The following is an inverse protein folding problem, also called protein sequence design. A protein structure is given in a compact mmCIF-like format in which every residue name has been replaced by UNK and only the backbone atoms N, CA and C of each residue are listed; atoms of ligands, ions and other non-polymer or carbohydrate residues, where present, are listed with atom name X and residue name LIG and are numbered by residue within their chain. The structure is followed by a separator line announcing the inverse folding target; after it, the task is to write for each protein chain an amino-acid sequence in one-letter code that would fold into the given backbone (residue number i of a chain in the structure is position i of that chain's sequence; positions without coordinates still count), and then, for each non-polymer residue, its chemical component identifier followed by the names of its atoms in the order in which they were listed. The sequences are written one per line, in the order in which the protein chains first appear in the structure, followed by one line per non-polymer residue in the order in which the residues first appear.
data_IF_458987382354
#
_entry.id   IF_458987382354
#
_cell.length_a   1.000
_cell.length_b   1.000
_cell.length_c   1.000
_cell.angle_alpha   90.00
_cell.angle_beta   90.00
_cell.angle_gamma   90.00
#
_symmetry.space_group_name_H-M   'P 1'
#
loop_
_entity.id
_entity.type
_entity.pdbx_description
1 polymer ?
#
# COMPACT_ATOMS: atom_id res chain seq x y z
N UNK A 1 7.07 -9.18 -46.05
CA UNK A 1 8.09 -9.21 -45.09
C UNK A 1 8.29 -7.34 -44.01
N UNK A 2 8.20 -6.57 -44.78
CA UNK A 2 8.40 -5.39 -43.77
C UNK A 2 7.77 -5.01 -42.62
N UNK A 3 6.48 -5.76 -42.48
CA UNK A 3 5.93 -5.50 -41.28
C UNK A 3 6.40 -7.05 -40.44
N UNK A 4 6.23 -7.82 -40.46
CA UNK A 4 6.83 -9.02 -39.39
C UNK A 4 8.74 -8.48 -38.73
N UNK A 5 9.38 -7.54 -39.32
CA UNK A 5 10.17 -7.50 -38.72
C UNK A 5 9.84 -6.00 -37.72
N UNK A 6 9.37 -5.68 -37.76
CA UNK A 6 8.81 -4.30 -36.82
C UNK A 6 7.90 -5.52 -35.88
N UNK A 7 7.23 -5.98 -35.91
CA UNK A 7 6.79 -7.24 -34.99
C UNK A 7 7.55 -7.53 -33.96
N UNK A 8 9.25 -8.01 -34.63
CA UNK A 8 10.13 -9.03 -34.08
C UNK A 8 10.68 -7.95 -33.01
N UNK A 9 10.75 -6.92 -33.27
CA UNK A 9 12.14 -5.76 -32.76
C UNK A 9 10.74 -5.31 -31.37
N UNK A 10 9.79 -5.30 -31.68
CA UNK A 10 9.05 -4.98 -30.16
C UNK A 10 8.81 -6.00 -29.47
N UNK A 11 8.80 -7.41 -29.97
CA UNK A 11 8.98 -8.47 -28.81
C UNK A 11 10.38 -8.24 -28.15
N UNK A 12 11.30 -8.16 -28.62
CA UNK A 12 12.85 -7.81 -27.96
C UNK A 12 12.98 -6.64 -27.22
N UNK A 13 12.03 -5.78 -26.78
CA UNK A 13 11.82 -4.71 -26.01
C UNK A 13 11.04 -5.01 -25.13
N UNK A 14 10.10 -5.96 -24.78
CA UNK A 14 9.23 -6.53 -23.71
C UNK A 14 10.37 -7.09 -22.69
N UNK A 15 11.57 -7.50 -22.84
CA UNK A 15 12.38 -8.74 -22.11
C UNK A 15 13.06 -8.00 -21.27
N UNK A 16 12.83 -6.79 -20.57
CA UNK A 16 14.13 -5.92 -19.04
C UNK A 16 12.59 -5.61 -18.45
N UNK A 17 11.09 -6.14 -18.31
CA UNK A 17 10.73 -5.92 -17.14
C UNK A 17 11.51 -6.09 -15.98
N UNK A 18 12.42 -5.59 -15.42
CA UNK A 18 13.44 -5.79 -14.28
C UNK A 18 11.75 -5.81 -13.14
N UNK A 19 12.00 -6.44 -12.25
CA UNK A 19 10.89 -6.41 -10.91
C UNK A 19 11.62 -4.96 -10.80
N UNK A 20 10.57 -4.07 -10.51
CA UNK A 20 10.61 -2.63 -9.21
C UNK A 20 11.62 -3.01 -7.84
N UNK A 21 12.59 -3.28 -7.62
CA UNK A 21 13.05 -3.95 -6.34
C UNK A 21 12.63 -3.40 -5.32
N UNK A 22 11.80 -2.20 -4.83
CA UNK A 22 11.28 -1.11 -4.12
C UNK A 22 10.44 -2.98 -3.27
N UNK A 23 9.67 -4.23 -3.78
CA UNK A 23 8.58 -5.15 -2.21
C UNK A 23 10.34 -6.28 -2.65
N UNK A 24 11.48 -5.95 -2.85
CA UNK A 24 12.35 -7.16 -2.63
C UNK A 24 12.64 -7.26 -1.33
N UNK A 25 12.45 -6.61 -0.09
CA UNK A 25 12.10 -7.23 1.37
C UNK A 25 11.00 -7.20 2.32
N UNK A 26 10.99 -8.20 2.12
CA UNK A 26 8.98 -8.74 3.44
C UNK A 26 10.10 -8.54 4.73
N UNK A 27 9.45 -7.31 5.65
CA UNK A 27 9.58 -7.69 6.84
C UNK A 27 8.55 -7.76 7.68
N UNK A 28 7.78 -8.55 8.73
CA UNK A 28 6.92 -8.84 9.18
C UNK A 28 7.18 -9.82 10.99
N UNK A 29 6.21 -10.38 11.51
CA UNK A 29 5.78 -10.98 12.36
C UNK A 29 6.54 -10.45 13.44
N UNK A 30 7.77 -11.36 14.37
CA UNK A 30 8.29 -11.04 15.36
C UNK A 30 9.38 -11.72 14.86
N UNK A 31 9.91 -10.12 14.44
CA UNK A 31 11.94 -10.28 14.13
C UNK A 31 12.48 -10.95 12.85
N UNK A 32 11.18 -10.74 11.81
CA UNK A 32 11.22 -11.79 10.53
C UNK A 32 11.21 -10.86 9.32
N UNK A 33 12.34 -11.35 8.90
CA UNK A 33 12.68 -10.42 7.61
C UNK A 33 13.08 -11.59 6.49
N UNK A 34 12.71 -10.79 5.10
CA UNK A 34 12.80 -11.93 3.78
C UNK A 34 13.41 -10.75 2.76
N UNK A 35 14.53 -11.18 2.25
CA UNK A 35 15.11 -10.29 1.16
C UNK A 35 15.14 -11.60 -0.39
N UNK A 36 14.21 -11.06 -1.26
CA UNK A 36 13.84 -12.18 -2.06
C UNK A 36 15.20 -11.46 -3.39
N UNK A 37 15.42 -12.57 -4.08
CA UNK A 37 16.71 -12.43 -4.84
C UNK A 37 16.18 -12.15 -6.63
N UNK A 38 16.79 -11.66 -7.22
CA UNK A 38 15.88 -11.71 -8.67
C UNK A 38 16.09 -13.10 -9.26
N UNK A 39 16.54 -13.95 -9.01
CA UNK A 39 16.96 -15.52 -9.36
C UNK A 39 15.23 -16.28 -8.82
N UNK A 40 14.39 -15.75 -7.84
CA UNK A 40 13.50 -16.39 -6.79
C UNK A 40 13.52 -17.10 -5.79
N UNK A 41 14.88 -17.01 -5.32
CA UNK A 41 15.34 -17.64 -3.90
C UNK A 41 15.32 -16.23 -3.03
N UNK A 42 15.37 -16.62 -1.97
CA UNK A 42 15.09 -16.22 -0.67
C UNK A 42 16.11 -16.11 0.64
N UNK A 43 16.62 -14.74 1.17
CA UNK A 43 17.64 -14.93 1.80
C UNK A 43 16.91 -14.20 3.59
N UNK A 44 16.65 -15.13 4.71
CA UNK A 44 16.83 -14.60 5.61
C UNK A 44 17.50 -14.28 6.31
N UNK A 45 17.04 -12.69 7.27
CA UNK A 45 17.48 -12.22 8.29
C UNK A 45 16.47 -11.81 9.34
N UNK A 46 17.22 -11.37 10.54
CA UNK A 46 16.21 -10.65 11.92
C UNK A 46 16.02 -9.53 11.76
N UNK A 47 15.17 -9.27 12.01
CA UNK A 47 14.24 -7.49 11.80
C UNK A 47 14.50 -7.34 13.34
N UNK A 48 13.70 -5.72 13.89
CA UNK A 48 13.73 -5.38 15.17
C UNK A 48 12.65 -5.32 15.45
N UNK A 49 11.46 -5.78 14.52
CA UNK A 49 10.23 -5.28 14.60
C UNK A 49 9.54 -6.40 15.19
N UNK A 50 8.42 -6.10 15.97
CA UNK A 50 7.16 -6.99 16.86
C UNK A 50 5.92 -6.58 15.58
N UNK A 51 5.45 -7.27 15.26
CA UNK A 51 4.12 -6.73 14.42
C UNK A 51 3.17 -8.15 14.88
N UNK A 52 1.69 -8.05 15.26
CA UNK A 52 0.96 -8.81 15.24
C UNK A 52 0.24 -9.20 13.66
N UNK A 53 0.16 -8.09 13.40
CA UNK A 53 -1.04 -7.77 12.04
C UNK A 53 -0.08 -6.67 11.14
N UNK A 54 0.08 -5.45 11.34
CA UNK A 54 0.30 -4.46 10.35
C UNK A 54 1.75 -4.51 10.62
N UNK A 55 2.52 -4.44 9.55
CA UNK A 55 3.73 -4.30 8.80
C UNK A 55 4.04 -3.56 7.45
N UNK A 56 4.85 -2.80 7.57
CA UNK A 56 5.60 -2.80 5.39
C UNK A 56 6.93 -2.34 5.74
N UNK A 57 7.40 -2.45 4.44
CA UNK A 57 8.55 -2.79 4.36
C UNK A 57 9.02 -1.58 3.06
N UNK A 58 9.90 -0.96 2.90
CA UNK A 58 10.68 -0.60 1.47
C UNK A 58 11.72 -0.81 1.06
N UNK A 59 11.85 -1.03 -0.23
CA UNK A 59 13.58 -0.78 -0.61
C UNK A 59 13.83 0.03 -1.50
N UNK A 60 14.87 0.15 -1.97
CA UNK A 60 15.34 1.05 -2.92
C UNK A 60 14.86 0.27 -4.39
N UNK A 61 15.68 0.93 -5.51
CA UNK A 61 15.01 0.14 -6.67
C UNK A 61 16.03 -0.68 -6.94
N UNK A 62 17.39 -0.76 -6.48
CA UNK A 62 18.33 -2.14 -6.58
C UNK A 62 17.95 -3.18 -5.41
N UNK A 63 16.43 -3.17 -4.12
CA UNK A 63 16.27 -4.19 -3.84
C UNK A 63 17.18 -4.68 -2.32
N UNK A 64 18.04 -3.33 -2.34
CA UNK A 64 18.36 -3.04 -1.07
C UNK A 64 17.34 -2.20 0.29
N UNK A 65 16.93 -2.84 1.27
CA UNK A 65 16.35 -2.18 2.43
C UNK A 65 16.45 -1.24 2.60
N UNK A 66 15.03 -0.11 2.54
CA UNK A 66 15.39 1.26 3.02
C UNK A 66 15.27 1.25 4.77
N UNK A 67 14.12 1.28 4.57
CA UNK A 67 13.13 1.43 6.16
C UNK A 67 12.08 0.02 6.25
N UNK A 68 11.46 0.18 7.59
CA UNK A 68 9.99 -0.77 7.66
C UNK A 68 9.14 -0.27 9.01
N UNK A 69 7.97 -0.78 9.01
CA UNK A 69 7.01 0.78 10.09
C UNK A 69 5.86 -1.13 10.44
N UNK A 70 5.93 -0.84 11.93
CA UNK A 70 4.92 -1.79 12.70
C UNK A 70 3.20 -1.10 12.40
N UNK A 71 3.78 0.74 12.01
CA UNK A 71 2.88 1.56 12.37
C UNK A 71 2.54 2.49 13.74
N UNK A 72 3.40 1.81 14.67
CA UNK A 72 3.77 2.28 15.81
C UNK A 72 5.43 3.07 15.74
N UNK A 73 6.38 1.83 15.02
CA UNK A 73 8.00 3.00 14.85
C UNK A 73 7.72 2.32 13.56
N UNK A 74 9.34 3.27 13.45
CA UNK A 74 9.96 3.01 12.03
C UNK A 74 10.99 3.09 12.32
N UNK A 75 11.68 1.74 12.07
CA UNK A 75 13.51 1.02 11.96
C UNK A 75 13.98 1.32 10.55
N UNK A 76 15.14 2.12 10.34
CA UNK A 76 15.96 1.83 9.03
C UNK A 76 16.22 0.53 9.33
N UNK A 77 17.35 0.49 7.86
CA UNK A 77 17.80 -0.57 7.20
C UNK A 77 19.16 -1.37 8.66
N UNK A 78 19.40 -0.73 9.32
CA UNK A 78 20.65 -1.30 10.49
C UNK A 78 19.66 -1.43 11.54
N UNK A 79 17.93 -1.84 11.52
CA UNK A 79 17.65 -2.06 12.45
C UNK A 79 17.39 -1.36 13.79
N UNK A 80 18.07 0.35 13.38
CA UNK A 80 17.74 1.08 14.43
C UNK A 80 16.22 1.77 14.42
N UNK A 81 15.67 2.57 15.52
CA UNK A 81 14.72 2.98 15.40
C UNK A 81 15.49 4.27 14.74
N UNK A 82 14.63 4.98 13.54
CA UNK A 82 14.54 6.39 13.11
C UNK A 82 14.88 7.39 13.70
N UNK A 83 15.43 8.61 14.02
CA UNK A 83 15.14 10.05 14.35
C UNK A 83 13.88 10.39 14.08
N UNK A 84 12.98 10.29 15.19
CA UNK A 84 11.27 10.72 15.09
C UNK A 84 10.47 9.40 14.99
N UNK A 85 11.18 8.40 14.58
CA UNK A 85 10.39 7.34 14.42
C UNK A 85 9.40 6.57 15.30
N UNK A 86 9.68 7.04 16.59
CA UNK A 86 8.53 6.44 17.87
C UNK A 86 7.35 7.26 17.61
N UNK A 87 6.17 6.71 18.22
CA UNK A 87 4.85 7.43 18.62
C UNK A 87 4.13 7.46 17.26
N UNK A 88 4.51 6.68 16.30
CA UNK A 88 3.04 6.64 15.34
C UNK A 88 1.81 6.21 15.91
N UNK A 89 0.75 7.03 15.18
CA UNK A 89 -0.61 6.40 16.54
C UNK A 89 -1.43 6.00 15.59
N UNK A 90 -1.05 4.56 15.19
CA UNK A 90 -1.99 3.20 14.49
C UNK A 90 -2.78 2.60 15.70
N UNK A 91 -3.82 2.28 14.94
CA UNK A 91 -4.77 2.05 15.44
C UNK A 91 -4.89 0.81 16.45
N UNK A 92 -5.76 0.16 17.00
CA UNK A 92 -5.39 -1.06 17.89
C UNK A 92 -4.50 -2.39 18.30
N UNK A 93 -3.80 -1.30 18.84
CA UNK A 93 -2.63 -1.15 19.53
C UNK A 93 -2.45 -2.52 20.75
N UNK A 94 -2.00 -3.73 20.52
CA UNK A 94 -2.12 -4.91 22.15
C UNK A 94 -0.36 -5.15 22.35
N UNK A 95 -0.16 -5.89 22.90
CA UNK A 95 1.16 -6.05 23.55
C UNK A 95 2.01 -6.57 22.03
N UNK A 96 1.30 -6.91 21.09
CA UNK A 96 2.16 -7.52 20.23
C UNK A 96 1.60 -7.07 18.56
N UNK A 97 1.75 -5.52 19.09
CA UNK A 97 1.60 -4.55 18.17
C UNK A 97 -0.14 -4.54 17.57
N UNK A 98 -0.11 -3.56 16.79
CA UNK A 98 -1.60 -3.47 15.96
C UNK A 98 -1.94 -4.69 15.76
N UNK A 99 -3.39 -4.64 15.67
CA UNK A 99 -4.12 -5.67 15.38
C UNK A 99 -5.27 -4.98 14.11
N UNK A 100 -4.62 -4.48 13.29
CA UNK A 100 -5.27 -3.90 12.06
C UNK A 100 -4.27 -4.81 10.45
N UNK A 101 -5.12 -5.36 10.40
CA UNK A 101 -4.78 -6.30 8.71
C UNK A 101 -4.87 -5.39 7.73
N UNK A 102 -3.65 -5.50 7.43
CA UNK A 102 -3.33 -4.45 6.42
C UNK A 102 -3.45 -2.73 6.77
N UNK A 103 -2.83 -2.40 7.96
CA UNK A 103 -3.37 -1.51 8.95
C UNK A 103 -2.09 -0.33 8.79
N UNK A 104 -0.95 -0.88 7.76
CA UNK A 104 0.10 -0.13 7.15
C UNK A 104 0.75 0.34 6.16
N UNK A 105 0.85 0.95 5.11
CA UNK A 105 1.33 0.68 3.42
C UNK A 105 2.49 2.13 3.73
N UNK A 106 3.57 2.02 2.92
CA UNK A 106 4.76 2.54 2.79
C UNK A 106 4.64 3.07 1.08
N UNK A 107 4.47 4.41 0.61
CA UNK A 107 4.38 4.75 -0.95
C UNK A 107 6.17 5.73 -0.63
N UNK A 108 6.83 5.63 -2.02
CA UNK A 108 7.83 6.49 -2.23
C UNK A 108 7.06 7.98 -2.56
N UNK A 109 7.99 9.53 -2.46
CA UNK A 109 7.66 9.99 -3.08
C UNK A 109 8.39 10.05 -5.02
N UNK A 110 7.64 10.72 -5.32
CA UNK A 110 7.22 10.52 -6.95
C UNK A 110 8.89 11.63 -7.63
N UNK A 111 9.64 12.29 -6.94
CA UNK A 111 10.45 12.88 -7.72
C UNK A 111 11.83 12.90 -7.80
N UNK A 112 12.14 11.73 -6.84
CA UNK A 112 13.37 11.22 -6.50
C UNK A 112 13.89 12.22 -5.05
N UNK A 113 13.54 12.83 -4.89
CA UNK A 113 13.42 13.34 -3.52
C UNK A 113 13.92 12.45 -1.97
N UNK A 114 13.87 11.39 -2.76
CA UNK A 114 14.04 10.32 -1.40
C UNK A 114 12.61 10.43 -0.24
N UNK A 115 11.81 11.14 -0.30
CA UNK A 115 10.91 11.27 0.66
C UNK A 115 9.85 10.02 0.10
N UNK A 116 9.05 9.52 1.39
CA UNK A 116 8.20 8.37 1.83
C UNK A 116 7.50 8.97 2.68
N UNK A 117 6.39 8.48 2.39
CA UNK A 117 5.08 8.47 2.92
C UNK A 117 4.59 6.84 3.65
N UNK A 118 4.35 6.87 4.96
CA UNK A 118 3.90 5.90 5.68
C UNK A 118 2.49 6.43 6.02
N UNK A 119 1.26 5.16 5.24
CA UNK A 119 -0.03 5.89 5.63
C UNK A 119 -0.14 4.77 6.76
N UNK A 120 -1.44 4.79 7.61
CA UNK A 120 -1.94 3.79 8.66
C UNK A 120 -2.72 4.21 8.95
N UNK A 121 -3.68 3.30 9.75
CA UNK A 121 -5.54 3.61 10.28
C UNK A 121 -5.41 3.44 11.65
N UNK A 122 -5.45 4.51 12.34
CA UNK A 122 -5.78 4.78 13.81
C UNK A 122 -6.81 4.59 14.61
N UNK A 123 -7.58 3.95 14.01
CA UNK A 123 -9.02 2.98 14.75
C UNK A 123 -8.71 2.28 16.25
N UNK A 124 -9.33 3.03 16.68
CA UNK A 124 -9.57 2.31 18.28
C UNK A 124 -11.02 2.05 19.03
N UNK A 125 -11.48 0.80 19.51
CA UNK A 125 -12.61 0.54 19.92
C UNK A 125 -13.25 1.56 20.95
N UNK A 126 -12.41 2.21 21.66
CA UNK A 126 -12.92 3.05 22.75
C UNK A 126 -12.49 4.50 22.34
N UNK A 127 -13.50 5.01 23.12
CA UNK A 127 -13.48 7.13 22.61
C UNK A 127 -12.00 7.81 22.98
N UNK A 128 -11.00 7.54 22.22
CA UNK A 128 -9.86 8.19 21.92
C UNK A 128 -9.99 8.89 20.40
N UNK A 129 -9.40 10.46 20.76
CA UNK A 129 -9.26 11.12 19.38
C UNK A 129 -8.89 11.26 18.27
N UNK A 130 -8.19 9.76 18.39
CA UNK A 130 -7.48 9.07 17.09
C UNK A 130 -8.37 8.34 16.59
N UNK A 131 -8.69 8.95 15.84
CA UNK A 131 -9.51 7.74 14.67
C UNK A 131 -9.37 8.27 13.06
N UNK A 132 -9.56 7.43 11.75
CA UNK A 132 -9.39 7.21 10.78
C UNK A 132 -8.35 7.19 10.35
N UNK A 133 -7.58 8.24 9.08
CA UNK A 133 -6.57 7.82 8.39
C UNK A 133 -5.08 8.77 8.79
N UNK A 134 -4.28 8.46 8.82
CA UNK A 134 -3.20 9.51 9.03
C UNK A 134 -2.03 8.65 8.55
N UNK A 135 -0.73 10.00 8.24
CA UNK A 135 0.46 9.59 7.64
C UNK A 135 1.45 10.05 8.32
N UNK A 136 2.75 9.82 7.99
CA UNK A 136 3.97 10.36 8.81
C UNK A 136 4.69 10.42 7.36
N UNK A 137 5.98 10.93 7.10
CA UNK A 137 6.73 11.31 5.97
C UNK A 137 8.09 10.76 6.72
N UNK A 138 9.03 9.88 5.63
CA UNK A 138 10.43 9.97 6.09
C UNK A 138 10.99 10.47 4.81
N UNK A 139 12.17 11.26 5.29
CA UNK A 139 13.28 11.86 4.44
C UNK A 139 14.66 11.06 4.76
N UNK A 140 14.58 9.84 3.65
CA UNK A 140 15.64 9.41 3.23
C UNK A 140 17.16 9.82 3.15
N UNK A 141 17.13 11.38 2.74
CA UNK A 141 18.16 12.26 2.42
C UNK A 141 19.04 12.20 3.85
N UNK A 142 18.48 12.18 5.04
CA UNK A 142 18.39 12.66 6.22
C UNK A 142 19.31 11.45 7.03
N UNK A 143 20.01 11.74 8.15
CA UNK A 143 20.63 10.75 8.88
C UNK A 143 21.51 10.06 8.15
N UNK A 144 22.86 10.43 7.59
CA UNK A 144 23.50 10.39 6.72
C UNK A 144 23.11 9.04 5.70
N UNK A 145 22.03 8.90 5.27
CA UNK A 145 21.37 7.73 4.74
C UNK A 145 20.42 6.56 4.61
N UNK A 146 20.33 6.69 6.51
CA UNK A 146 19.28 6.40 7.36
C UNK A 146 17.94 6.57 7.72
N UNK A 147 17.90 8.04 7.38
CA UNK A 147 16.27 8.50 7.13
C UNK A 147 16.47 9.25 8.40
N UNK A 148 15.05 9.89 8.58
CA UNK A 148 14.07 10.40 9.43
C UNK A 148 12.88 10.70 9.51
N UNK A 149 12.02 10.50 10.29
CA UNK A 149 10.42 11.19 9.82
C UNK A 149 10.82 12.57 10.57
N UNK A 150 10.24 13.24 9.67
CA UNK A 150 10.25 14.84 9.15
C UNK A 150 9.09 15.16 9.70
N UNK A 151 7.89 14.12 9.26
CA UNK A 151 6.29 14.90 9.71
C UNK A 151 5.56 13.63 10.51
N UNK A 152 4.48 13.49 11.22
CA UNK A 152 3.84 12.11 11.74
C UNK A 152 2.57 12.69 12.28
N UNK A 153 1.61 11.62 12.22
CA UNK A 153 0.21 11.28 12.59
C UNK A 153 -0.20 13.06 12.28
N UNK A 154 -0.15 13.15 10.61
CA UNK A 154 -1.48 14.38 10.17
C UNK A 154 -2.02 13.77 9.73
N UNK A 155 -3.63 13.91 10.51
CA UNK A 155 -4.92 13.55 9.93
C UNK A 155 -5.01 13.49 8.73
N UNK A 156 -5.49 12.87 8.12
CA UNK A 156 -5.93 13.09 6.47
C UNK A 156 -7.63 12.48 5.97
N UNK A 157 -8.17 11.99 7.61
CA UNK A 157 -9.61 11.79 7.79
C UNK A 157 -9.92 11.35 9.21
N UNK A 158 -10.94 12.19 9.95
CA UNK A 158 -10.92 12.12 11.15
C UNK A 158 -12.14 11.50 11.82
N UNK A 159 -12.93 10.18 10.53
CA UNK A 159 -14.11 9.80 11.19
C UNK A 159 -13.49 8.39 10.76
N UNK A 160 -14.52 7.31 11.36
CA UNK A 160 -13.86 5.86 12.18
C UNK A 160 -13.85 5.01 10.28
N UNK A 161 -12.48 4.34 10.03
CA UNK A 161 -12.26 3.66 9.14
C UNK A 161 -11.86 1.97 9.48
N UNK A 162 -12.32 1.25 8.86
CA UNK A 162 -12.20 -0.10 9.10
C UNK A 162 -10.63 -0.58 8.98
N UNK A 163 -10.07 -1.70 8.83
CA UNK A 163 -9.41 -2.76 8.50
C UNK A 163 -9.24 -2.27 7.11
N UNK A 164 -7.68 -2.80 6.49
CA UNK A 164 -7.83 -2.91 4.96
C UNK A 164 -7.38 -1.87 4.13
N UNK A 165 -5.98 -0.83 4.74
CA UNK A 165 -5.44 0.09 3.85
C UNK A 165 -4.34 -0.31 2.20
N UNK A 166 -5.32 -0.22 1.38
CA UNK A 166 -4.51 -0.63 0.14
C UNK A 166 -3.85 0.75 -0.72
N UNK A 167 -3.00 0.92 -1.41
CA UNK A 167 -2.56 1.53 -2.49
C UNK A 167 -2.16 0.71 -3.99
N UNK A 168 -2.76 1.58 -5.11
CA UNK A 168 -2.26 0.89 -6.46
C UNK A 168 -1.57 2.37 -7.43
N UNK A 169 -0.94 2.14 -8.05
CA UNK A 169 -0.32 3.24 -8.94
C UNK A 169 -1.35 3.75 -9.71
N UNK A 170 -1.29 5.06 -9.96
CA UNK A 170 -1.92 5.53 -10.82
C UNK A 170 -1.77 5.27 -12.21
N UNK A 171 -2.57 5.49 -13.48
CA UNK A 171 -2.09 5.10 -14.78
C UNK A 171 -1.59 5.88 -15.24
N UNK A 172 -0.94 7.32 -14.92
CA UNK A 172 -0.02 8.22 -14.94
C UNK A 172 1.37 7.69 -14.92
N UNK A 173 1.61 6.52 -14.02
CA UNK A 173 2.50 6.45 -14.05
C UNK A 173 3.52 7.04 -12.87
N UNK A 174 3.01 7.80 -12.01
CA UNK A 174 3.39 8.78 -11.01
C UNK A 174 2.67 8.38 -9.57
N UNK A 175 1.41 9.13 -9.77
CA UNK A 175 0.30 9.23 -8.76
C UNK A 175 0.04 8.03 -8.14
N UNK A 176 -0.08 7.49 -6.73
CA UNK A 176 -0.96 6.69 -6.22
C UNK A 176 -2.17 6.82 -6.13
N UNK A 177 -3.22 6.03 -6.10
CA UNK A 177 -4.70 5.99 -5.74
C UNK A 177 -4.26 4.95 -4.23
N UNK A 178 -4.90 5.91 -3.10
CA UNK A 178 -4.89 5.02 -1.62
C UNK A 178 -6.17 4.65 -1.17
N UNK A 179 -6.59 3.62 -0.39
CA UNK A 179 -7.95 3.15 -0.78
C UNK A 179 -8.17 2.73 0.92
N UNK A 180 -9.18 3.31 1.41
CA UNK A 180 -9.50 2.19 2.88
C UNK A 180 -10.99 2.42 2.85
N UNK A 181 -11.41 1.67 3.97
CA UNK A 181 -13.21 1.73 3.95
C UNK A 181 -13.63 2.16 5.10
N UNK A 182 -14.39 2.94 4.98
CA UNK A 182 -15.50 3.77 6.31
C UNK A 182 -16.14 2.30 7.30
N UNK A 183 -15.80 2.79 8.40
CA UNK A 183 -16.57 1.84 9.24
C UNK A 183 -18.25 2.36 9.43
N UNK A 184 -19.22 1.73 9.02
CA UNK A 184 -20.56 2.51 9.41
C UNK A 184 -21.09 1.09 10.59
N UNK A 185 -21.55 2.16 11.36
CA UNK A 185 -22.53 1.66 12.61
C UNK A 185 -23.89 1.27 12.23
N UNK A 186 -23.99 2.42 11.30
CA UNK A 186 -25.76 1.46 11.08
C UNK A 186 -25.81 0.43 10.31
N UNK A 187 -26.30 -0.65 10.79
CA UNK A 187 -26.88 -2.10 10.58
C UNK A 187 -27.39 -2.43 10.05
N UNK A 188 -28.34 -1.00 9.79
CA UNK A 188 -29.93 -1.27 8.86
C UNK A 188 -29.64 -0.78 7.55
N UNK A 189 -28.59 0.49 7.28
CA UNK A 189 -28.52 0.77 6.08
C UNK A 189 -27.00 -0.07 5.47
N UNK A 190 -26.50 -0.84 5.48
CA UNK A 190 -25.68 -1.77 4.81
C UNK A 190 -25.44 -1.10 3.20
N UNK A 191 -26.19 -0.51 3.07
CA UNK A 191 -25.81 0.14 1.44
C UNK A 191 -25.38 1.60 0.94
N UNK A 192 -24.63 2.05 2.59
CA UNK A 192 -24.07 2.77 2.77
C UNK A 192 -22.94 2.80 2.72
N UNK A 193 -21.90 1.86 2.98
CA UNK A 193 -20.78 1.33 3.22
C UNK A 193 -20.22 2.16 2.18
N UNK A 194 -19.02 2.48 2.35
CA UNK A 194 -18.02 3.24 1.52
C UNK A 194 -16.56 3.31 0.99
N UNK A 195 -15.97 2.96 0.27
CA UNK A 195 -14.45 3.06 0.50
C UNK A 195 -14.19 4.59 -0.23
N UNK A 196 -12.54 4.52 0.43
CA UNK A 196 -12.81 5.92 0.93
C UNK A 196 -11.26 6.30 0.22
N UNK A 197 -11.41 7.09 -1.19
CA UNK A 197 -9.79 6.76 -2.07
C UNK A 197 -9.19 8.41 -1.70
N UNK A 198 -8.20 8.41 -1.51
CA UNK A 198 -7.09 9.56 -2.03
C UNK A 198 -6.30 9.56 -3.22
N UNK A 199 -6.33 10.58 -4.16
CA UNK A 199 -4.79 11.07 -5.33
C UNK A 199 -3.49 11.44 -4.64
N UNK A 200 -2.46 10.44 -4.10
CA UNK A 200 -1.73 11.01 -3.70
C UNK A 200 -0.22 11.61 -4.87
N UNK A 201 -0.34 12.58 -4.39
CA UNK A 201 0.75 13.45 -5.97
C UNK A 201 1.91 13.73 -5.14
N UNK A 202 2.67 14.21 -5.99
CA UNK A 202 3.85 14.82 -5.40
C UNK A 202 4.04 16.07 -4.45
N UNK A 203 3.15 17.14 -4.45
CA UNK A 203 2.54 17.89 -4.05
C UNK A 203 1.58 17.87 -3.33
N UNK A 204 0.60 16.98 -3.31
CA UNK A 204 -0.81 17.30 -2.32
C UNK A 204 -1.09 15.70 -2.24
N UNK A 205 -2.09 15.75 -1.30
CA UNK A 205 -2.95 14.08 -0.54
C UNK A 205 -4.46 14.89 -1.62
N UNK A 206 -5.15 14.52 -2.44
CA UNK A 206 -6.23 14.93 -3.07
C UNK A 206 -7.69 14.06 -2.46
N UNK A 207 -8.55 14.22 -2.17
CA UNK A 207 -9.58 13.27 -1.23
C UNK A 207 -9.88 14.35 0.09
N UNK A 208 -10.94 13.82 1.21
CA UNK A 208 -11.22 12.00 0.87
C UNK A 208 -12.59 11.85 -0.90
N UNK A 209 -12.12 10.92 -1.67
CA UNK A 209 -13.40 11.12 -2.59
C UNK A 209 -14.20 9.31 -1.62
N UNK A 210 -15.36 9.93 -1.62
CA UNK A 210 -16.11 8.47 -1.21
C UNK A 210 -16.62 7.46 -2.82
N UNK A 211 -16.56 6.32 -2.18
CA UNK A 211 -17.33 5.12 -3.52
C UNK A 211 -18.17 4.59 -3.17
N UNK A 212 -19.28 4.53 -3.19
CA UNK A 212 -20.54 3.64 -2.45
C UNK A 212 -20.24 2.04 -3.14
N UNK A 213 -20.37 1.12 -2.41
CA UNK A 213 -20.49 -0.14 -2.98
C UNK A 213 -21.65 0.03 -3.82
N UNK A 214 -21.44 -1.10 -4.87
CA UNK A 214 -22.45 -0.86 -5.74
C UNK A 214 -24.14 -0.83 -5.27
N UNK A 215 -24.78 -1.39 -5.97
CA UNK A 215 -26.68 -1.06 -5.77
C UNK A 215 -26.31 -2.82 -4.10
N UNK A 216 -27.68 -2.77 -3.76
CA UNK A 216 -27.05 -3.21 -2.95
C UNK A 216 -27.90 -5.25 -2.99
N UNK A 217 -26.72 -5.56 -4.39
CA UNK A 217 -27.13 -6.74 -4.70
C UNK A 217 -25.98 -6.84 -5.55
N UNK A 218 -24.98 -8.08 -4.59
CA UNK A 218 -23.70 -8.85 -5.63
C UNK A 218 -22.94 -8.42 -6.80
N UNK A 219 -21.71 -8.77 -5.83
CA UNK A 219 -20.18 -9.62 -6.78
C UNK A 219 -19.31 -8.19 -7.30
N UNK A 220 -18.45 -7.81 -6.74
CA UNK A 220 -17.35 -6.55 -7.09
C UNK A 220 -16.01 -7.25 -7.76
N UNK A 221 -15.98 -6.83 -8.90
CA UNK A 221 -14.15 -6.46 -9.50
C UNK A 221 -13.74 -5.10 -9.47
N UNK A 222 -12.14 -5.28 -9.27
CA UNK A 222 -11.72 -3.46 -9.95
C UNK A 222 -11.66 -3.50 -11.02
N UNK A 223 -11.50 -2.02 -11.85
CA UNK A 223 -11.14 -1.67 -13.15
C UNK A 223 -10.78 -0.09 -12.84
N UNK A 224 -10.16 0.03 -14.16
CA UNK A 224 -9.87 1.75 -14.66
C UNK A 224 -10.78 2.36 -15.37
N UNK A 225 -10.82 3.38 -15.58
CA UNK A 225 -11.63 4.37 -16.21
C UNK A 225 -10.81 4.45 -17.57
N UNK A 226 -10.94 5.40 -18.83
CA UNK A 226 -10.09 6.11 -19.31
C UNK A 226 -9.39 7.11 -19.16
N UNK A 227 -9.46 7.84 -18.34
CA UNK A 227 -9.24 8.87 -17.79
C UNK A 227 -7.80 8.33 -16.23
N UNK A 228 -7.77 7.11 -15.72
CA UNK A 228 -6.94 6.88 -14.94
C UNK A 228 -7.58 6.35 -13.73
N UNK A 229 -8.95 7.06 -13.76
CA UNK A 229 -9.71 7.01 -12.87
C UNK A 229 -10.02 5.21 -12.17
N UNK A 230 -10.01 5.04 -10.92
CA UNK A 230 -10.30 3.80 -10.38
C UNK A 230 -11.55 3.71 -10.64
N UNK A 231 -12.63 3.07 -11.44
CA UNK A 231 -13.56 2.28 -10.67
C UNK A 231 -14.12 1.16 -10.90
N UNK A 232 -14.65 1.00 -9.92
CA UNK A 232 -15.30 -0.46 -9.23
C UNK A 232 -16.24 -0.96 -10.47
N UNK A 233 -16.37 -1.56 -11.40
CA UNK A 233 -16.77 -1.89 -12.36
C UNK A 233 -17.52 -3.43 -12.47
N UNK A 234 -18.91 -3.47 -12.45
CA UNK A 234 -19.27 -5.16 -12.40
C UNK A 234 -19.41 -5.52 -13.79
N UNK A 235 -18.70 -6.58 -14.06
CA UNK A 235 -18.45 -7.21 -15.24
C UNK A 235 -19.18 -9.19 -15.18
N UNK A 236 -20.21 -9.34 -15.92
CA UNK A 236 -20.72 -10.98 -15.36
C UNK A 236 -19.60 -11.72 -16.52
N UNK A 237 -18.78 -12.64 -16.31
CA UNK A 237 -18.91 -13.80 -17.09
C UNK A 237 -19.13 -15.01 -16.52
N UNK A 238 -19.62 -15.36 -17.54
CA UNK A 238 -21.40 -16.59 -17.78
C UNK A 238 -20.74 -17.52 -17.31
N UNK A 239 -21.00 -18.19 -16.34
CA UNK A 239 -20.89 -20.08 -16.06
C UNK A 239 -20.06 -20.72 -17.02
N UNK A 240 -19.02 -21.46 -16.26
CA UNK A 240 -18.48 -22.30 -16.69
C UNK A 240 -16.94 -22.65 -16.15
N UNK A 241 -16.28 -23.15 -14.89
CA UNK A 241 -15.08 -23.15 -14.78
C UNK A 241 -15.27 -23.57 -13.26
N UNK A 242 -15.56 -24.68 -12.35
CA UNK A 242 -15.10 -25.06 -11.04
C UNK A 242 -13.89 -25.09 -10.56
N UNK A 243 -13.02 -24.48 -10.06
CA UNK A 243 -11.82 -24.43 -9.48
C UNK A 243 -11.12 -23.81 -8.17
N UNK A 244 -10.62 -23.36 -6.96
CA UNK A 244 -9.79 -23.52 -6.36
C UNK A 244 -10.39 -21.32 -5.74
N UNK A 245 -10.80 -21.64 -4.55
CA UNK A 245 -10.72 -20.24 -3.60
C UNK A 245 -9.57 -19.88 -3.14
N UNK A 246 -8.54 -19.39 -3.67
CA UNK A 246 -7.75 -18.45 -3.14
C UNK A 246 -7.88 -16.95 -3.93
N UNK A 247 -8.02 -16.43 -2.52
CA UNK A 247 -8.37 -14.97 -2.79
C UNK A 247 -6.75 -14.20 -2.45
N UNK A 248 -5.93 -14.34 -3.21
CA UNK A 248 -4.69 -13.85 -3.35
C UNK A 248 -5.46 -12.44 -4.53
N UNK A 249 -5.14 -11.38 -4.28
CA UNK A 249 -5.12 -9.85 -4.89
C UNK A 249 -3.96 -9.75 -5.47
N UNK A 250 -3.97 -10.61 -6.60
CA UNK A 250 -2.88 -10.57 -7.54
C UNK A 250 -3.61 -9.30 -8.64
N UNK A 251 -3.08 -8.24 -8.11
CA UNK A 251 -3.47 -7.24 -9.61
C UNK A 251 -2.29 -7.21 -10.34
N UNK A 252 -2.65 -8.19 -11.30
CA UNK A 252 -1.99 -8.51 -13.25
C UNK A 252 -1.77 -6.99 -13.46
N UNK A 253 -0.60 -6.35 -13.51
CA UNK A 253 -0.26 -5.14 -14.43
C UNK A 253 -0.76 -5.69 -15.82
N UNK A 254 -1.47 -5.45 -16.44
CA UNK A 254 -1.98 -5.82 -17.88
C UNK A 254 -1.65 -4.09 -18.40
N UNK A 255 0.00 -3.83 -19.12
CA UNK A 255 -0.47 -2.70 -19.96
C UNK A 255 -1.11 -2.83 -21.26
N UNK A 256 -2.22 -2.70 -21.35
CA UNK A 256 -2.87 -2.11 -22.45
C UNK A 256 -2.28 -0.64 -23.24
N UNK A 257 -1.44 -0.69 -23.98
CA UNK A 257 -0.92 -0.19 -24.78
C UNK A 257 -2.28 -0.13 -26.10
N UNK A 258 -2.92 1.58 -26.26
CA UNK A 258 -3.38 2.07 -27.35
C UNK A 258 -4.94 2.03 -27.27
#
# INVERSE_FOLDING_TARGET
MKYFIILSIAAQLCSNAYPQGLDANWVFGDSVGLKFEDDGSFNIFNSKMSAYEASASISDSMGNLLFYSNGEKVWNKNNEIMMNGENLEIGLSTSYGSSLTQGVIILPDFDGNKLYYIFYIAYQFFPTENYGLRYAVVDMSLDGGLGEVVEKNVSIYDDITTEKLQAVKHANGRDWWLLTRQWNNDVENLNELQFIRYLITPDSIKGPYFQNYGPGNEWTTTNFGSTGEMVFLLKVISWHIRRALILTFMILIAATDS
#
